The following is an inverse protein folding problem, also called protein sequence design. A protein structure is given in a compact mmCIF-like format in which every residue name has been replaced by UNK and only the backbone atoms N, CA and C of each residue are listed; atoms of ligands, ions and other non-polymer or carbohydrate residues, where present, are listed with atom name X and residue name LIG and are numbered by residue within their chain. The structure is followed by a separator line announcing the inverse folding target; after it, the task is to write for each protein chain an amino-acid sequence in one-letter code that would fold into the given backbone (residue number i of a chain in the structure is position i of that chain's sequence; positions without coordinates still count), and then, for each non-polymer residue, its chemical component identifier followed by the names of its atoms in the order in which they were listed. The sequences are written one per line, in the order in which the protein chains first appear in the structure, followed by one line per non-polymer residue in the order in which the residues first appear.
data_IF_335338986216
#
_entry.id   IF_335338986216
#
_cell.length_a   1.000
_cell.length_b   1.000
_cell.length_c   1.000
_cell.angle_alpha   90.00
_cell.angle_beta   90.00
_cell.angle_gamma   90.00
#
_symmetry.space_group_name_H-M   'P 1'
#
loop_
_entity.id
_entity.type
_entity.pdbx_description
1 polymer ?
#
# COMPACT_ATOMS: atom_id res chain seq x y z
N UNK A 1 -9.25 -18.70 -15.44
CA UNK A 1 -9.28 -17.64 -14.05
C UNK A 1 -9.98 -16.91 -13.66
N UNK A 2 -10.36 -16.53 -12.65
CA UNK A 2 -11.34 -16.06 -12.11
C UNK A 2 -11.05 -13.90 -12.58
N UNK A 3 -12.44 -13.94 -13.04
CA UNK A 3 -12.26 -13.05 -13.63
C UNK A 3 -12.90 -11.72 -12.95
N UNK A 4 -12.46 -10.66 -12.74
CA UNK A 4 -13.19 -9.62 -11.72
C UNK A 4 -14.07 -9.34 -12.46
N UNK A 5 -15.63 -9.31 -11.52
CA UNK A 5 -16.99 -8.79 -11.62
C UNK A 5 -17.30 -7.96 -12.48
N UNK A 6 -16.24 -6.71 -13.05
CA UNK A 6 -15.92 -5.68 -13.84
C UNK A 6 -14.66 -5.44 -13.96
N UNK A 7 -14.52 -4.46 -14.95
CA UNK A 7 -12.93 -4.16 -15.53
C UNK A 7 -12.97 -3.07 -16.21
N UNK A 8 -14.35 -2.38 -16.13
CA UNK A 8 -14.51 -1.25 -16.55
C UNK A 8 -15.35 -0.65 -16.85
N UNK A 9 -15.18 1.15 -16.46
CA UNK A 9 -16.31 2.07 -15.97
C UNK A 9 -17.08 1.85 -14.25
N UNK A 10 -17.97 2.45 -13.44
CA UNK A 10 -18.01 2.53 -12.34
C UNK A 10 -18.20 1.72 -11.92
N UNK A 11 -18.76 -0.13 -11.99
CA UNK A 11 -19.12 -1.16 -11.42
C UNK A 11 -17.56 -1.63 -10.93
N UNK A 12 -16.14 -0.96 -11.23
CA UNK A 12 -15.28 -1.66 -11.04
C UNK A 12 -14.45 -0.99 -9.55
N UNK A 13 -15.34 0.30 -9.25
CA UNK A 13 -15.65 0.57 -7.98
C UNK A 13 -15.51 -0.43 -6.54
N UNK A 14 -17.18 -0.51 -6.67
CA UNK A 14 -17.74 -1.42 -5.56
C UNK A 14 -17.08 -2.80 -5.47
N UNK A 15 -16.16 -3.51 -7.22
CA UNK A 15 -15.83 -4.33 -6.99
C UNK A 15 -14.03 -4.49 -6.42
N UNK A 16 -13.90 -3.34 -6.43
CA UNK A 16 -12.67 -3.31 -5.85
C UNK A 16 -12.40 -2.72 -4.12
N UNK A 17 -13.45 -2.18 -3.70
CA UNK A 17 -14.37 -1.98 -2.10
C UNK A 17 -14.30 -3.32 -1.64
N UNK A 18 -15.26 -3.78 -1.65
CA UNK A 18 -15.50 -5.14 -1.61
C UNK A 18 -14.55 -6.45 -1.57
N UNK A 19 -13.93 -6.96 -2.80
CA UNK A 19 -12.33 -7.35 -2.94
C UNK A 19 -11.48 -7.32 -2.45
N UNK A 20 -11.02 -6.00 -2.15
CA UNK A 20 -9.97 -5.64 -1.71
C UNK A 20 -9.31 -5.89 -0.28
N UNK A 21 -10.42 -6.48 0.96
CA UNK A 21 -10.43 -6.53 2.47
C UNK A 21 -10.37 -8.28 2.06
N UNK A 22 -10.85 -8.75 1.19
CA UNK A 22 -11.65 -9.84 1.24
C UNK A 22 -10.09 -10.67 0.70
N UNK A 23 -9.34 -10.06 -0.08
CA UNK A 23 -8.74 -10.97 -0.66
C UNK A 23 -7.14 -10.80 -0.21
N UNK A 24 -6.87 -9.51 0.52
CA UNK A 24 -5.65 -9.48 1.16
C UNK A 24 -5.83 -9.60 2.82
N UNK A 25 -6.58 -9.73 3.30
CA UNK A 25 -6.59 -10.52 4.76
C UNK A 25 -7.75 -11.73 4.67
N UNK A 26 -7.99 -12.17 3.96
CA UNK A 26 -8.58 -13.40 3.48
C UNK A 26 -8.24 -14.82 4.83
N UNK A 27 -7.10 -14.83 5.08
CA UNK A 27 -7.07 -15.39 6.39
C UNK A 27 -7.81 -14.69 8.02
N UNK A 28 -7.52 -13.89 8.03
CA UNK A 28 -8.14 -13.16 9.29
C UNK A 28 -9.83 -13.37 9.07
N UNK A 29 -10.40 -12.79 8.04
CA UNK A 29 -11.77 -12.91 7.59
C UNK A 29 -12.07 -14.33 7.97
N UNK A 30 -11.56 -15.31 7.28
CA UNK A 30 -11.74 -16.79 7.49
C UNK A 30 -11.74 -17.05 9.08
N UNK A 31 -10.69 -16.56 9.38
CA UNK A 31 -10.37 -17.22 11.28
C UNK A 31 -11.52 -16.85 11.88
N UNK A 32 -12.11 -14.89 11.98
CA UNK A 32 -12.96 -14.22 12.59
C UNK A 32 -14.25 -14.98 12.02
N UNK A 33 -14.26 -15.57 10.74
CA UNK A 33 -15.95 -16.21 10.61
C UNK A 33 -15.79 -17.54 11.27
N UNK A 34 -14.94 -18.16 11.41
CA UNK A 34 -15.12 -19.68 11.90
C UNK A 34 -15.37 -19.12 13.21
N UNK A 35 -14.49 -18.00 14.16
CA UNK A 35 -14.95 -18.52 15.77
C UNK A 35 -15.91 -18.23 15.79
N UNK A 36 -16.60 -17.30 14.90
CA UNK A 36 -18.64 -16.36 15.16
C UNK A 36 -19.37 -17.73 14.79
N UNK A 37 -18.82 -18.41 14.19
CA UNK A 37 -19.73 -19.74 13.40
C UNK A 37 -19.57 -20.53 14.99
N UNK A 38 -18.42 -20.88 15.19
CA UNK A 38 -18.01 -21.56 16.42
C UNK A 38 -19.44 -21.33 17.71
N UNK A 39 -19.26 -19.69 17.87
CA UNK A 39 -19.98 -19.23 19.11
C UNK A 39 -21.11 -19.20 18.64
N UNK A 40 -21.64 -19.12 17.53
CA UNK A 40 -23.07 -19.44 17.29
C UNK A 40 -23.83 -20.68 17.14
N UNK A 41 -22.89 -21.77 16.47
CA UNK A 41 -22.89 -23.37 17.23
C UNK A 41 -23.08 -23.60 18.61
N UNK A 42 -22.69 -23.21 19.85
CA UNK A 42 -22.65 -23.55 20.83
C UNK A 42 -24.20 -22.85 21.49
N UNK A 43 -24.03 -21.72 21.00
CA UNK A 43 -26.33 -21.06 21.06
C UNK A 43 -26.74 -21.71 20.59
N UNK A 44 -26.69 -22.88 19.38
CA UNK A 44 -27.69 -23.76 18.70
C UNK A 44 -28.63 -23.05 17.95
N UNK A 45 -27.80 -21.76 17.47
CA UNK A 45 -28.57 -21.05 15.86
C UNK A 45 -28.33 -21.97 14.90
N UNK A 46 -27.70 -23.29 14.68
CA UNK A 46 -27.77 -23.81 13.42
C UNK A 46 -28.86 -25.21 13.86
N UNK A 47 -29.30 -25.40 14.56
CA UNK A 47 -30.81 -26.19 14.73
C UNK A 47 -31.54 -25.76 13.82
N UNK A 48 -32.02 -24.80 13.13
CA UNK A 48 -33.00 -24.90 12.59
C UNK A 48 -32.45 -25.16 10.87
N UNK A 49 -33.45 -25.31 9.73
CA UNK A 49 -33.25 -25.05 8.87
C UNK A 49 -32.69 -23.64 8.58
N UNK A 50 -33.16 -22.65 8.45
CA UNK A 50 -32.15 -21.38 8.64
C UNK A 50 -30.89 -21.46 8.58
N UNK A 51 -30.86 -21.79 10.00
CA UNK A 51 -29.03 -21.82 10.85
C UNK A 51 -28.47 -23.06 9.73
N UNK A 52 -29.04 -24.00 9.37
CA UNK A 52 -28.30 -25.07 8.35
C UNK A 52 -27.92 -24.31 6.94
N UNK A 53 -28.82 -23.52 6.35
CA UNK A 53 -28.38 -23.03 4.77
C UNK A 53 -27.32 -21.96 5.46
N UNK A 54 -27.48 -20.99 6.41
CA UNK A 54 -26.35 -20.13 6.64
C UNK A 54 -24.90 -21.12 6.83
N UNK A 55 -25.29 -21.97 7.47
CA UNK A 55 -23.88 -22.57 7.68
C UNK A 55 -23.19 -23.44 6.93
N UNK A 56 -24.23 -23.75 5.67
CA UNK A 56 -23.42 -24.27 4.66
C UNK A 56 -23.13 -22.94 3.28
N UNK A 57 -23.68 -21.47 3.35
CA UNK A 57 -22.94 -20.80 2.52
C UNK A 57 -21.89 -20.01 3.05
N UNK A 58 -22.00 -19.89 4.18
CA UNK A 58 -20.72 -19.61 4.98
C UNK A 58 -19.23 -21.17 5.11
N UNK A 59 -19.78 -21.96 4.80
CA UNK A 59 -18.86 -22.83 5.12
C UNK A 59 -18.47 -22.86 3.08
N UNK A 60 -19.21 -22.55 2.49
CA UNK A 60 -18.49 -22.06 0.96
C UNK A 60 -17.67 -20.99 0.70
N UNK A 61 -18.06 -19.80 1.60
CA UNK A 61 -17.40 -19.13 1.44
C UNK A 61 -16.10 -19.16 2.17
N UNK A 62 -16.29 -19.45 3.08
CA UNK A 62 -14.10 -20.13 3.50
C UNK A 62 -13.89 -20.91 2.13
N UNK A 63 -14.38 -21.87 1.76
CA UNK A 63 -13.66 -22.78 0.79
C UNK A 63 -13.29 -21.71 -0.05
N UNK A 64 -14.48 -20.96 -0.32
CA UNK A 64 -13.65 -19.84 -1.94
C UNK A 64 -12.49 -18.99 -1.32
N UNK A 65 -12.84 -18.57 0.16
CA UNK A 65 -11.25 -17.75 0.64
C UNK A 65 -10.07 -18.92 0.39
N UNK A 66 -10.41 -19.98 1.05
CA UNK A 66 -9.11 -20.52 1.12
C UNK A 66 -8.45 -21.21 -0.23
N UNK A 67 -9.58 -20.98 -1.59
CA UNK A 67 -8.83 -21.25 -2.97
C UNK A 67 -8.04 -19.67 -3.06
N UNK A 68 -8.86 -18.57 -2.95
CA UNK A 68 -8.24 -17.49 -2.99
C UNK A 68 -6.74 -17.51 -1.92
N UNK A 69 -6.67 -17.91 -1.12
CA UNK A 69 -5.13 -17.47 -0.14
C UNK A 69 -4.31 -18.35 -0.36
N UNK A 70 -4.75 -19.40 -0.92
CA UNK A 70 -4.01 -21.03 -1.65
C UNK A 70 -3.32 -20.16 -3.62
N UNK A 71 -4.35 -19.49 -3.97
CA UNK A 71 -4.00 -19.06 -5.23
C UNK A 71 -2.80 -17.95 -5.00
N UNK A 72 -2.69 -16.78 -4.14
CA UNK A 72 -2.05 -15.97 -4.12
C UNK A 72 -0.59 -16.37 -3.37
N UNK A 73 -0.12 -17.34 -2.31
CA UNK A 73 0.56 -18.29 -1.80
C UNK A 73 1.14 -19.00 -3.11
N UNK A 74 0.65 -19.66 -4.16
CA UNK A 74 1.31 -20.40 -5.20
C UNK A 74 1.57 -19.51 -6.13
N UNK A 75 1.45 -18.19 -6.14
CA UNK A 75 1.74 -17.03 -6.64
C UNK A 75 2.76 -16.82 -6.15
N UNK A 76 3.77 -16.99 -5.69
CA UNK A 76 4.61 -16.52 -5.22
C UNK A 76 6.44 -16.65 -5.72
N UNK A 77 6.24 -17.79 -6.61
CA UNK A 77 7.24 -17.30 -7.54
C UNK A 77 7.64 -16.86 -8.45
N UNK A 78 6.99 -16.16 -9.03
CA UNK A 78 6.19 -14.95 -9.90
C UNK A 78 6.86 -14.01 -9.37
N UNK A 79 6.99 -13.47 -7.96
CA UNK A 79 7.80 -12.72 -7.01
C UNK A 79 9.25 -12.74 -6.92
N UNK A 80 9.39 -13.89 -6.30
CA UNK A 80 10.69 -14.51 -5.85
C UNK A 80 11.49 -14.42 -6.92
N UNK A 81 11.47 -15.09 -8.08
CA UNK A 81 11.83 -15.70 -9.27
C UNK A 81 13.09 -14.45 -9.84
N UNK A 82 12.19 -13.70 -10.56
CA UNK A 82 13.27 -12.28 -10.55
C UNK A 82 13.87 -11.37 -9.88
N UNK A 83 13.51 -11.32 -8.09
CA UNK A 83 14.02 -10.79 -7.46
C UNK A 83 15.27 -11.93 -7.30
N UNK A 84 15.62 -12.88 -7.51
CA UNK A 84 16.81 -14.25 -7.27
C UNK A 84 17.97 -13.66 -8.23
N UNK A 85 16.72 -13.69 -9.39
CA UNK A 85 17.78 -13.48 -11.13
C UNK A 85 18.23 -11.91 -10.87
N UNK A 86 17.77 -10.98 -10.22
CA UNK A 86 18.16 -9.74 -10.27
C UNK A 86 19.51 -9.11 -9.17
N UNK A 87 18.72 -10.02 -7.81
CA UNK A 87 19.81 -10.00 -6.42
C UNK A 87 20.72 -10.47 -6.37
N UNK A 88 20.51 -11.69 -6.69
CA UNK A 88 21.04 -13.33 -6.13
C UNK A 88 20.44 -13.91 -5.06
N UNK A 89 20.94 -15.06 -4.94
CA UNK A 89 19.93 -15.99 -3.88
C UNK A 89 20.27 -15.78 -2.75
N UNK A 90 21.17 -14.81 -2.14
CA UNK A 90 21.73 -14.55 -0.59
C UNK A 90 20.84 -13.02 -0.87
N UNK A 91 20.17 -12.49 -1.47
CA UNK A 91 19.47 -11.66 -1.17
C UNK A 91 18.31 -11.32 -0.10
N UNK A 92 17.64 -12.17 0.11
CA UNK A 92 16.97 -12.67 2.03
C UNK A 92 18.29 -12.23 3.35
N UNK A 93 19.11 -13.02 2.63
CA UNK A 93 20.13 -12.79 3.71
C UNK A 93 20.54 -11.62 4.36
N UNK A 94 20.57 -10.64 2.85
CA UNK A 94 20.48 -9.14 2.70
C UNK A 94 19.55 -8.41 3.64
N UNK A 95 18.24 -8.74 2.73
CA UNK A 95 16.88 -8.16 3.52
C UNK A 95 16.89 -8.27 4.81
N UNK A 96 17.23 -9.62 5.26
CA UNK A 96 17.24 -9.80 7.30
C UNK A 96 17.97 -8.94 7.61
N UNK A 97 19.31 -8.45 7.69
CA UNK A 97 20.22 -7.76 7.79
C UNK A 97 19.97 -6.26 7.68
N UNK A 98 19.39 -5.78 6.66
CA UNK A 98 18.55 -4.34 6.34
C UNK A 98 17.55 -3.99 7.68
N UNK A 99 17.02 -4.92 7.98
CA UNK A 99 15.76 -4.89 9.30
C UNK A 99 16.45 -4.72 10.46
N UNK A 100 17.26 -3.52 9.47
CA UNK A 100 17.87 -2.72 11.32
C UNK A 100 16.87 -2.99 12.17
N UNK A 101 17.49 -3.44 13.89
CA UNK A 101 16.80 -3.37 14.71
C UNK A 101 15.54 -2.56 14.39
N UNK A 102 14.10 -2.94 14.63
CA UNK A 102 12.63 -2.02 15.06
C UNK A 102 13.19 -1.81 16.22
N UNK A 103 13.47 -0.47 16.58
CA UNK A 103 13.12 0.43 17.76
C UNK A 103 12.10 0.20 17.61
N UNK A 104 12.09 -0.41 19.13
CA UNK A 104 10.42 -1.32 19.02
C UNK A 104 10.04 -0.07 19.65
N UNK A 105 9.07 0.74 18.90
CA UNK A 105 8.02 1.92 18.59
C UNK A 105 6.53 1.37 18.97
N UNK A 106 6.92 1.00 19.92
CA UNK A 106 5.27 -0.35 20.71
C UNK A 106 4.69 1.22 20.33
N UNK A 107 3.64 0.80 20.09
CA UNK A 107 1.89 1.70 19.61
C UNK A 107 1.76 2.05 18.43
N UNK A 108 0.65 2.55 17.93
CA UNK A 108 -0.06 3.13 16.76
C UNK A 108 0.39 4.49 17.34
N UNK A 109 1.44 5.54 16.76
CA UNK A 109 1.38 6.57 16.99
C UNK A 109 0.14 6.52 15.57
N UNK A 110 0.34 8.40 16.26
CA UNK A 110 -0.61 8.80 15.14
C UNK A 110 0.38 9.56 13.53
N UNK A 111 -0.14 8.56 12.37
CA UNK A 111 0.63 9.42 11.12
C UNK A 111 1.14 10.31 10.74
N UNK A 112 0.46 11.72 11.31
CA UNK A 112 1.35 12.59 11.60
C UNK A 112 2.09 13.10 12.07
N UNK A 113 2.42 12.66 13.35
CA UNK A 113 3.64 12.28 14.45
C UNK A 113 4.78 11.94 13.46
N UNK A 114 4.94 10.77 12.75
CA UNK A 114 5.63 9.85 12.12
C UNK A 114 6.28 11.27 10.69
N UNK A 115 4.86 11.95 10.10
CA UNK A 115 4.85 12.68 9.25
C UNK A 115 5.91 14.16 9.48
N UNK A 116 5.90 14.41 10.91
CA UNK A 116 6.45 15.88 11.18
C UNK A 116 7.92 15.25 11.67
N UNK A 117 8.33 14.32 11.70
CA UNK A 117 9.74 13.52 11.85
C UNK A 117 10.41 14.03 10.15
N UNK A 118 10.01 13.63 9.52
CA UNK A 118 10.73 13.84 8.15
C UNK A 118 10.30 14.70 7.24
N UNK A 119 8.71 15.78 7.34
CA UNK A 119 8.75 16.32 6.64
C UNK A 119 8.23 17.67 6.96
N UNK A 120 9.57 18.86 6.80
CA UNK A 120 9.13 20.03 7.55
C UNK A 120 7.64 20.67 7.06
N UNK A 121 7.58 21.90 7.50
CA UNK A 121 6.44 22.36 6.82
C UNK A 121 6.47 23.00 5.30
N UNK A 122 8.14 23.42 5.14
CA UNK A 122 8.45 24.00 3.83
C UNK A 122 8.77 22.60 2.79
N UNK A 123 8.84 21.14 3.56
CA UNK A 123 8.78 20.07 2.77
C UNK A 123 7.60 19.64 2.01
N UNK A 124 6.58 20.35 2.34
CA UNK A 124 5.44 20.26 1.10
C UNK A 124 4.47 21.33 -0.17
N UNK A 125 5.24 20.64 -0.93
CA UNK A 125 5.28 21.73 -2.29
C UNK A 125 4.34 21.20 -3.08
N UNK A 126 3.95 22.13 -4.57
CA UNK A 126 3.28 22.23 -5.80
C UNK A 126 4.08 21.53 -6.53
N UNK A 127 3.48 20.55 -7.45
CA UNK A 127 4.94 20.27 -8.37
C UNK A 127 4.08 20.17 -10.00
N UNK A 128 2.95 20.97 -9.38
CA UNK A 128 1.92 21.20 -11.12
C UNK A 128 0.89 22.14 -11.44
N UNK A 129 -0.15 21.93 -12.30
CA UNK A 129 -1.07 23.14 -12.47
C UNK A 129 -1.77 23.09 -11.17
N UNK A 130 -2.37 21.94 -11.05
CA UNK A 130 -3.69 21.66 -10.61
C UNK A 130 -4.04 21.40 -8.92
N UNK A 131 -3.08 22.46 -8.55
CA UNK A 131 -3.23 22.71 -7.16
C UNK A 131 -2.98 21.64 -5.91
N UNK A 132 -3.86 21.54 -5.43
CA UNK A 132 -4.20 20.58 -4.21
C UNK A 132 -4.07 18.95 -4.98
N UNK A 133 -4.03 18.52 -6.01
CA UNK A 133 -4.01 17.41 -6.76
C UNK A 133 -2.91 17.29 -7.17
N UNK A 134 -1.81 18.32 -7.36
CA UNK A 134 -0.34 18.19 -7.38
C UNK A 134 0.70 18.50 -6.25
N UNK A 135 0.55 18.18 -4.97
CA UNK A 135 1.11 18.18 -3.79
C UNK A 135 1.97 17.17 -3.81
N UNK A 136 3.28 17.33 -3.08
CA UNK A 136 4.28 16.54 -3.22
C UNK A 136 4.64 16.71 -1.28
N UNK A 137 4.95 15.62 -0.85
CA UNK A 137 5.71 16.22 0.92
C UNK A 137 6.74 14.83 0.24
N UNK A 138 8.32 15.71 0.77
CA UNK A 138 9.30 15.62 0.52
C UNK A 138 10.22 14.81 2.70
N UNK A 139 9.76 13.65 1.81
CA UNK A 139 10.22 13.20 3.14
C UNK A 139 11.84 12.88 3.43
N UNK A 140 12.89 13.68 4.45
CA UNK A 140 14.36 13.76 4.58
C UNK A 140 14.50 13.73 5.78
N UNK A 141 15.55 13.22 6.60
CA UNK A 141 16.02 13.60 7.55
C UNK A 141 16.65 15.04 7.77
N UNK A 142 16.36 16.00 9.00
CA UNK A 142 16.57 17.02 9.33
C UNK A 142 18.30 17.10 9.17
N UNK A 143 19.06 16.06 9.87
CA UNK A 143 20.53 16.31 9.41
C UNK A 143 21.20 15.65 8.21
N UNK A 144 20.73 15.26 7.38
CA UNK A 144 20.56 15.08 6.01
C UNK A 144 21.31 16.47 5.12
N UNK A 145 22.65 16.58 4.76
CA UNK A 145 22.98 17.02 4.11
C UNK A 145 22.47 18.00 2.89
N UNK A 146 22.43 19.18 2.58
CA UNK A 146 21.73 19.60 1.66
C UNK A 146 22.46 19.45 0.07
N UNK A 147 23.94 19.17 0.27
CA UNK A 147 24.46 18.80 -0.96
C UNK A 147 25.03 17.18 -1.07
N UNK A 148 24.36 16.37 -0.23
CA UNK A 148 24.61 14.86 0.14
C UNK A 148 24.37 14.05 -1.04
N UNK A 149 23.39 14.72 -2.10
CA UNK A 149 23.68 13.94 -3.50
C UNK A 149 23.01 12.48 -2.99
N UNK A 150 21.75 12.57 -2.07
CA UNK A 150 20.92 11.29 -1.43
C UNK A 150 20.22 10.43 -2.56
N UNK A 151 20.27 9.40 -2.69
CA UNK A 151 19.49 8.68 -3.68
C UNK A 151 17.98 9.41 -3.39
N UNK A 152 17.04 8.98 -4.27
CA UNK A 152 15.69 9.82 -4.30
C UNK A 152 14.50 8.14 -4.75
N UNK A 153 13.80 8.42 -3.39
CA UNK A 153 12.74 7.57 -3.93
C UNK A 153 10.95 8.06 -4.57
N UNK A 154 10.71 7.97 -5.58
CA UNK A 154 9.41 8.67 -5.83
C UNK A 154 8.34 7.50 -5.18
N UNK A 155 7.51 7.97 -4.56
CA UNK A 155 6.41 7.12 -3.93
C UNK A 155 4.86 7.82 -4.40
N UNK A 156 4.61 6.96 -5.30
CA UNK A 156 2.94 6.92 -6.07
C UNK A 156 1.68 6.03 -5.05
N UNK A 157 1.32 6.50 -4.39
CA UNK A 157 -0.27 5.94 -3.62
C UNK A 157 -0.63 5.22 -4.74
N UNK A 158 -1.00 3.77 -3.69
CA UNK A 158 -1.76 2.95 -4.54
C UNK A 158 -3.16 2.90 -4.21
N UNK A 159 -4.44 2.84 -4.90
CA UNK A 159 -5.48 2.79 -4.59
C UNK A 159 -6.84 2.85 -6.01
N UNK A 160 -6.12 1.41 -6.81
CA UNK A 160 -6.94 1.73 -8.48
C UNK A 160 -7.08 3.19 -8.80
N UNK A 161 -6.00 3.88 -9.20
CA UNK A 161 -6.49 5.17 -9.28
C UNK A 161 -7.22 6.02 -8.55
N UNK A 162 -8.16 5.55 -8.05
CA UNK A 162 -9.58 5.93 -7.29
C UNK A 162 -9.28 6.59 -6.18
N UNK A 163 -7.75 5.82 -5.30
CA UNK A 163 -7.88 6.53 -4.22
C UNK A 163 -5.85 6.68 -4.25
N UNK A 164 -5.56 8.55 -4.24
CA UNK A 164 -4.12 8.95 -4.39
C UNK A 164 -4.01 10.53 -3.63
N UNK A 165 -4.05 9.53 -2.43
CA UNK A 165 -3.38 10.34 -1.33
C UNK A 165 -2.11 10.13 -1.01
N UNK A 166 -0.98 11.30 -1.04
CA UNK A 166 0.47 11.18 -0.13
C UNK A 166 0.46 11.06 1.19
N UNK A 167 -1.10 10.99 1.46
CA UNK A 167 -1.02 10.46 3.66
C UNK A 167 -1.48 9.78 3.44
N UNK A 168 -1.71 8.80 4.60
CA UNK A 168 -0.69 7.74 4.95
C UNK A 168 0.27 6.96 4.06
N UNK A 169 0.17 6.74 3.55
CA UNK A 169 0.67 5.80 2.47
C UNK A 169 2.06 5.68 2.37
N UNK A 170 2.70 4.13 2.46
CA UNK A 170 4.34 3.78 2.31
C UNK A 170 4.78 4.44 3.69
N UNK A 171 4.36 5.12 4.76
CA UNK A 171 5.30 5.89 5.92
C UNK A 171 6.37 4.85 6.49
N UNK A 172 5.56 3.65 6.69
CA UNK A 172 7.01 2.52 7.45
C UNK A 172 8.26 2.76 6.70
N UNK A 173 8.48 2.42 4.76
CA UNK A 173 8.58 2.43 4.12
C UNK A 173 9.87 3.48 3.67
N UNK A 174 9.04 4.79 3.59
CA UNK A 174 9.43 5.78 3.13
C UNK A 174 10.74 6.45 4.82
N UNK A 175 10.00 5.77 6.15
CA UNK A 175 10.56 6.11 6.90
C UNK A 175 11.80 5.76 7.16
N UNK A 176 11.68 4.22 6.95
CA UNK A 176 13.03 3.30 6.51
C UNK A 176 14.27 3.85 5.74
N UNK A 177 13.86 4.47 4.59
CA UNK A 177 14.68 4.90 3.49
C UNK A 177 15.12 5.94 3.97
N UNK A 178 14.90 7.22 4.58
CA UNK A 178 14.78 8.32 5.33
C UNK A 178 15.63 8.25 6.21
N UNK A 179 16.10 6.84 6.89
CA UNK A 179 16.77 6.91 8.34
C UNK A 179 18.34 6.40 7.98
N UNK A 180 18.28 5.56 6.60
CA UNK A 180 19.28 5.30 5.39
C UNK A 180 19.87 6.50 5.08
N UNK A 181 19.18 7.24 4.93
CA UNK A 181 19.68 8.43 3.89
C UNK A 181 19.19 8.95 2.75
N UNK A 182 17.92 8.18 2.33
CA UNK A 182 17.49 8.56 1.25
C UNK A 182 16.72 9.91 1.68
N UNK A 183 15.84 10.33 0.08
CA UNK A 183 14.81 11.28 0.32
C UNK A 183 13.38 10.16 -0.39
N UNK A 184 12.76 10.82 0.11
CA UNK A 184 11.45 10.22 -0.23
C UNK A 184 10.28 11.20 -0.75
N UNK A 185 9.98 11.35 -1.52
CA UNK A 185 8.79 11.83 -2.61
C UNK A 185 7.09 11.21 -2.47
N UNK A 186 6.46 11.89 -2.12
CA UNK A 186 4.95 11.62 -1.82
C UNK A 186 4.30 12.40 -2.62
N UNK A 187 3.77 11.51 -3.43
CA UNK A 187 2.88 12.75 -4.42
C UNK A 187 1.33 12.46 -4.39
N UNK A 188 0.59 13.42 -4.12
CA UNK A 188 -0.96 13.96 -4.75
C UNK A 188 -1.16 13.46 -6.18
N UNK A 189 -2.02 13.21 -6.99
CA UNK A 189 -2.39 13.12 -8.37
C UNK A 189 -3.64 13.07 -8.39
N UNK A 190 -4.29 13.73 -9.57
CA UNK A 190 -5.55 13.64 -9.86
C UNK A 190 -6.45 12.25 -10.09
N UNK A 191 -7.32 11.80 -9.53
CA UNK A 191 -7.84 10.41 -9.26
C UNK A 191 -9.46 10.75 -10.00
N UNK A 192 -9.51 9.00 -10.48
CA UNK A 192 -11.00 9.10 -10.74
C UNK A 192 -11.65 8.79 -9.55
N UNK A 193 -13.19 9.00 -9.84
CA UNK A 193 -13.90 9.56 -11.44
C UNK A 193 -13.96 10.81 -12.02
N UNK A 194 -13.16 11.63 -11.05
CA UNK A 194 -13.44 12.86 -11.43
C UNK A 194 -12.61 13.18 -13.21
N UNK A 195 -10.87 12.67 -12.42
CA UNK A 195 -10.33 12.79 -13.37
C UNK A 195 -9.89 11.40 -14.09
N UNK A 196 -10.25 11.11 -15.67
CA UNK A 196 -9.48 9.75 -15.89
C UNK A 196 -8.55 9.49 -16.67
N UNK A 197 -7.89 8.33 -16.96
CA UNK A 197 -6.71 8.19 -18.33
C UNK A 197 -7.18 8.90 -19.08
N UNK A 198 -5.82 9.76 -19.33
CA UNK A 198 -4.09 9.59 -19.14
C UNK A 198 -4.04 10.41 -17.77
N UNK A 199 -4.89 10.99 -17.19
CA UNK A 199 -4.59 11.97 -16.40
C UNK A 199 -3.22 12.12 -15.26
N UNK A 200 -3.77 10.61 -14.67
CA UNK A 200 -2.86 9.97 -13.61
C UNK A 200 -1.40 10.03 -13.59
N UNK A 201 -1.53 9.13 -15.17
CA UNK A 201 -0.12 8.74 -15.45
C UNK A 201 0.38 10.07 -15.83
N UNK A 202 0.18 11.19 -16.22
CA UNK A 202 0.52 12.39 -16.63
C UNK A 202 1.13 13.44 -15.30
N UNK A 203 0.21 13.71 -14.55
CA UNK A 203 0.73 13.94 -13.10
C UNK A 203 1.92 13.47 -12.77
N UNK A 204 2.00 11.61 -12.29
CA UNK A 204 3.44 10.66 -12.18
C UNK A 204 4.01 11.20 -13.22
N UNK A 205 4.07 11.55 -13.73
CA UNK A 205 5.07 12.38 -15.35
C UNK A 205 5.71 13.68 -14.91
N UNK A 206 4.60 13.93 -14.21
CA UNK A 206 5.58 15.96 -14.32
C UNK A 206 5.93 15.71 -12.47
N UNK A 207 5.22 14.89 -12.11
CA UNK A 207 6.40 14.74 -10.62
C UNK A 207 7.57 14.24 -10.73
N UNK A 208 7.73 13.34 -11.67
CA UNK A 208 9.24 12.71 -11.55
C UNK A 208 9.61 13.92 -12.45
N UNK A 209 9.14 14.74 -13.49
CA UNK A 209 9.89 15.91 -13.95
C UNK A 209 10.33 16.92 -12.99
N UNK A 210 9.48 17.35 -11.83
CA UNK A 210 9.56 18.13 -11.40
C UNK A 210 10.74 17.78 -10.16
N UNK A 211 10.86 16.26 -9.68
CA UNK A 211 11.93 15.57 -8.54
C UNK A 211 13.20 16.20 -9.49
N UNK A 212 13.74 15.64 -10.78
CA UNK A 212 14.57 15.60 -11.36
C UNK A 212 15.64 17.21 -11.51
N UNK A 213 14.35 18.37 -11.73
CA UNK A 213 14.90 19.73 -11.69
C UNK A 213 15.06 20.23 -9.88
N UNK A 214 14.17 19.71 -9.00
CA UNK A 214 14.31 20.14 -7.91
C UNK A 214 14.94 19.94 -6.84
N UNK A 215 15.37 18.32 -7.01
CA UNK A 215 15.54 17.73 -5.41
C UNK A 215 16.88 17.86 -4.99
N UNK A 216 17.51 18.07 -6.24
CA UNK A 216 18.96 18.86 -5.35
C UNK A 216 18.64 20.06 -4.28
N UNK A 217 17.96 20.82 -4.61
CA UNK A 217 17.98 21.74 -3.71
C UNK A 217 17.53 21.24 -2.28
N UNK A 218 16.87 19.80 -1.85
CA UNK A 218 16.77 18.73 -1.03
C UNK A 218 18.13 18.03 -1.08
N UNK A 219 18.96 18.33 -1.46
CA UNK A 219 20.01 17.24 -1.14
C UNK A 219 19.79 15.88 -1.66
N UNK A 220 18.63 15.67 -2.97
CA UNK A 220 18.70 14.52 -3.42
C UNK A 220 19.67 14.50 -4.72
N UNK A 221 19.69 13.23 -5.44
CA UNK A 221 20.39 12.63 -6.76
C UNK A 221 19.72 12.87 -7.47
#
# INVERSE_FOLDING_TARGET
GVQPLARDGYPTIPVFAFGWPTSEMSPLYMAGSMLDAVRRGIRGDFRGARGRIALLLTTISWGLLYLAHRRNVAAQPYFEDPLREALGDDYQAIAEKAKVTRRLITGVFPNEVIRRRYVEKAGTVQYGPHGRENMADIWRRADLPRDGKAPVLLQVPGGAWAIGMRKPQSYPLMSHLADHGWICVSIDYRVSPRNTWPDHIVDVKRALAWIKEHIAEYGGD
#
